data_IF_148934220085
#
_entry.id   IF_148934220085
#
_cell.length_a   1.000
_cell.length_b   1.000
_cell.length_c   1.000
_cell.angle_alpha   90.00
_cell.angle_beta   90.00
_cell.angle_gamma   90.00
#
_symmetry.space_group_name_H-M   'P 1'
#
loop_
_entity.id
_entity.type
_entity.pdbx_description
1 polymer ?
#
# COMPACT_ATOMS: atom_id res chain seq x y z
N UNK A 1 1.05 -15.77 -14.49
CA UNK A 1 0.47 -16.32 -13.23
C UNK A 1 1.24 -16.18 -11.85
N UNK A 2 0.94 -16.55 -10.37
CA UNK A 2 1.49 -16.71 -9.31
C UNK A 2 2.89 -18.07 -9.36
N UNK A 3 3.57 -18.15 -8.75
CA UNK A 3 4.42 -19.22 -9.11
C UNK A 3 4.71 -19.56 -7.51
N UNK A 4 4.91 -20.53 -6.71
CA UNK A 4 5.51 -20.33 -5.67
C UNK A 4 6.70 -21.33 -5.80
N UNK A 5 7.83 -20.88 -5.32
CA UNK A 5 9.23 -21.37 -5.43
C UNK A 5 9.33 -22.56 -4.74
N UNK A 6 9.46 -23.88 -5.16
CA UNK A 6 10.03 -25.02 -5.00
C UNK A 6 11.68 -25.13 -5.02
N UNK A 7 11.58 -26.53 -3.80
CA UNK A 7 12.97 -26.75 -3.68
C UNK A 7 14.03 -27.47 -5.09
N UNK A 8 14.62 -26.82 -5.22
CA UNK A 8 15.77 -27.06 -6.33
C UNK A 8 15.41 -26.07 -7.41
N UNK A 9 14.41 -25.47 -7.40
CA UNK A 9 14.17 -24.24 -8.35
C UNK A 9 15.03 -23.00 -8.56
N UNK A 10 14.95 -23.04 -10.04
CA UNK A 10 16.37 -21.70 -10.56
C UNK A 10 15.83 -21.28 -11.71
N UNK A 11 15.82 -19.54 -11.53
CA UNK A 11 14.99 -19.29 -12.77
C UNK A 11 15.15 -19.59 -13.75
N UNK A 12 15.94 -20.10 -14.49
CA UNK A 12 16.36 -20.91 -15.71
C UNK A 12 15.13 -22.18 -15.95
N UNK A 13 14.95 -22.96 -14.89
CA UNK A 13 13.83 -24.16 -15.08
C UNK A 13 12.51 -23.77 -14.76
N UNK A 14 12.61 -22.06 -13.85
CA UNK A 14 11.25 -21.73 -13.97
C UNK A 14 10.92 -21.13 -15.28
N UNK A 15 11.73 -20.48 -15.87
CA UNK A 15 11.36 -19.91 -16.99
C UNK A 15 11.31 -20.83 -18.04
N UNK A 16 12.20 -22.21 -18.84
CA UNK A 16 11.53 -22.72 -19.27
C UNK A 16 10.06 -23.63 -19.09
N UNK A 17 9.72 -24.18 -17.90
CA UNK A 17 8.64 -25.01 -17.73
C UNK A 17 7.45 -24.25 -17.93
N UNK A 18 7.70 -22.86 -17.80
CA UNK A 18 6.33 -22.01 -18.43
C UNK A 18 6.58 -21.38 -19.41
N UNK A 19 7.20 -21.80 -20.24
CA UNK A 19 7.98 -21.45 -21.67
C UNK A 19 7.77 -19.23 -21.44
N UNK A 20 8.18 -18.89 -20.73
CA UNK A 20 8.57 -17.75 -21.09
C UNK A 20 10.09 -17.49 -20.44
N UNK A 21 10.72 -16.13 -20.61
CA UNK A 21 12.33 -15.59 -20.55
C UNK A 21 12.49 -15.61 -18.62
N UNK A 22 13.47 -15.86 -18.29
CA UNK A 22 14.25 -15.40 -17.30
C UNK A 22 14.15 -13.16 -16.95
N UNK A 23 14.62 -12.94 -18.37
CA UNK A 23 14.71 -11.41 -18.21
C UNK A 23 12.69 -10.98 -17.87
N UNK A 24 12.09 -11.53 -18.64
CA UNK A 24 10.54 -11.15 -18.05
C UNK A 24 9.80 -11.34 -16.51
N UNK A 25 10.23 -12.58 -16.39
CA UNK A 25 10.36 -12.78 -14.85
C UNK A 25 11.40 -11.96 -13.96
N UNK A 26 12.38 -11.79 -14.35
CA UNK A 26 12.93 -10.52 -13.38
C UNK A 26 12.56 -9.03 -13.88
N UNK A 27 12.34 -8.51 -14.75
CA UNK A 27 11.55 -7.54 -15.13
C UNK A 27 9.93 -7.51 -14.22
N UNK A 28 8.65 -8.37 -14.10
CA UNK A 28 7.75 -8.33 -13.36
C UNK A 28 7.87 -8.95 -11.93
N UNK A 29 9.26 -8.71 -11.56
CA UNK A 29 9.41 -8.40 -9.89
C UNK A 29 10.63 -8.19 -9.62
N UNK A 30 10.60 -8.21 -7.75
CA UNK A 30 11.67 -7.79 -7.38
C UNK A 30 12.56 -8.72 -7.09
N UNK A 31 13.68 -9.11 -7.30
CA UNK A 31 14.61 -10.08 -6.68
C UNK A 31 16.19 -9.69 -6.96
N UNK A 32 16.12 -9.63 -5.95
CA UNK A 32 17.56 -9.06 -5.19
C UNK A 32 18.56 -10.25 -5.71
N UNK A 33 18.65 -11.35 -5.84
CA UNK A 33 19.70 -12.07 -5.97
C UNK A 33 19.07 -13.24 -7.20
N UNK A 34 18.91 -13.25 -8.76
CA UNK A 34 18.75 -14.26 -9.31
C UNK A 34 18.43 -15.71 -9.11
N UNK A 35 20.58 -16.12 -8.98
CA UNK A 35 20.89 -17.15 -8.71
C UNK A 35 20.54 -17.53 -7.46
N UNK A 36 19.49 -17.16 -6.46
CA UNK A 36 19.27 -17.88 -4.89
C UNK A 36 17.78 -17.41 -5.19
N UNK A 37 16.82 -18.90 -5.63
CA UNK A 37 15.52 -18.48 -4.85
C UNK A 37 14.96 -19.14 -3.76
N UNK A 38 14.22 -18.69 -2.82
CA UNK A 38 13.74 -19.41 -1.63
C UNK A 38 12.76 -20.30 -1.39
N UNK A 39 12.15 -21.34 -0.96
CA UNK A 39 10.84 -22.51 -1.12
C UNK A 39 9.86 -21.36 -0.77
N UNK A 40 9.15 -21.22 -1.04
CA UNK A 40 7.79 -20.28 -0.32
C UNK A 40 7.65 -18.78 -1.11
N UNK A 41 8.85 -18.64 -1.58
CA UNK A 41 9.10 -17.11 -2.36
C UNK A 41 7.68 -16.93 -3.83
N UNK A 42 7.53 -15.95 -3.81
CA UNK A 42 6.56 -16.11 -4.92
C UNK A 42 7.02 -14.81 -5.90
N UNK A 43 6.21 -16.01 -7.21
CA UNK A 43 7.01 -14.91 -8.28
C UNK A 43 6.21 -14.60 -9.53
N UNK A 44 5.80 -13.56 -10.07
CA UNK A 44 5.34 -13.61 -10.88
C UNK A 44 5.30 -13.97 -12.18
N UNK A 45 5.16 -15.48 -12.94
CA UNK A 45 5.09 -15.39 -13.99
C UNK A 45 4.40 -15.33 -15.40
N UNK A 46 5.24 -14.05 -16.29
CA UNK A 46 4.63 -14.00 -16.86
C UNK A 46 4.11 -15.07 -18.40
N UNK A 47 3.27 -14.38 -19.10
CA UNK A 47 2.80 -15.01 -20.29
C UNK A 47 4.01 -14.83 -21.07
N UNK A 48 3.89 -15.50 -22.48
CA UNK A 48 5.39 -15.35 -23.23
C UNK A 48 4.95 -14.21 -24.34
N UNK A 49 6.09 -13.25 -24.09
CA UNK A 49 5.76 -11.86 -24.58
C UNK A 49 4.63 -10.68 -24.11
N UNK A 50 4.53 -11.15 -23.30
CA UNK A 50 3.90 -10.05 -22.41
C UNK A 50 5.36 -9.44 -21.35
N UNK A 51 4.72 -7.83 -21.36
CA UNK A 51 5.64 -7.08 -20.43
C UNK A 51 4.35 -6.62 -19.36
N UNK A 52 4.77 -6.88 -18.02
CA UNK A 52 3.73 -6.55 -16.38
C UNK A 52 5.05 -5.30 -16.20
N UNK A 53 4.33 -4.43 -15.47
CA UNK A 53 5.32 -3.72 -14.50
C UNK A 53 5.56 -4.64 -13.57
N UNK A 54 6.49 -3.93 -12.75
CA UNK A 54 6.94 -4.87 -11.73
C UNK A 54 6.25 -5.32 -10.47
N UNK A 55 5.86 -6.63 -10.02
CA UNK A 55 5.44 -6.72 -8.82
C UNK A 55 6.04 -5.62 -7.69
N UNK A 56 5.05 -5.40 -6.73
CA UNK A 56 5.81 -4.53 -5.30
C UNK A 56 6.40 -2.76 -5.92
N UNK A 57 6.74 -2.68 -7.33
CA UNK A 57 7.55 -1.78 -7.74
C UNK A 57 7.26 -0.27 -7.28
N UNK A 58 5.43 -0.26 -7.64
CA UNK A 58 4.73 0.99 -7.79
C UNK A 58 4.93 1.70 -6.66
N UNK A 59 5.66 1.39 -5.12
CA UNK A 59 5.11 1.71 -4.05
C UNK A 59 3.68 1.69 -3.99
N UNK A 60 3.43 2.58 -2.88
CA UNK A 60 4.04 2.99 -1.88
C UNK A 60 4.57 1.70 -0.62
N UNK A 61 4.00 0.96 -0.55
CA UNK A 61 4.40 -0.45 0.36
C UNK A 61 5.32 -1.39 -0.60
N UNK A 62 6.00 -1.99 0.52
CA UNK A 62 6.57 -3.25 -0.12
C UNK A 62 7.07 -4.67 1.21
N UNK A 63 6.66 -5.64 0.44
CA UNK A 63 6.75 -6.64 1.55
C UNK A 63 7.83 -7.50 1.26
N UNK A 64 8.77 -7.54 2.59
CA UNK A 64 10.45 -8.08 1.92
C UNK A 64 9.99 -9.31 1.80
N UNK A 65 10.59 -9.75 0.92
CA UNK A 65 10.90 -11.10 0.54
C UNK A 65 12.30 -11.80 0.68
N UNK A 66 12.58 -12.67 0.79
CA UNK A 66 13.76 -13.36 1.44
C UNK A 66 14.69 -12.98 0.51
N UNK A 67 16.18 -12.94 0.76
CA UNK A 67 17.21 -12.76 0.34
C UNK A 67 17.29 -11.27 -0.06
N UNK A 68 15.96 -9.98 0.40
CA UNK A 68 16.32 -9.12 0.22
C UNK A 68 17.03 -8.23 0.92
N UNK A 69 17.90 -7.12 0.65
CA UNK A 69 18.73 -5.91 1.53
C UNK A 69 18.10 -4.67 0.77
N UNK A 70 18.41 -3.77 2.16
CA UNK A 70 18.35 -2.61 1.40
C UNK A 70 19.21 -1.65 0.06
N UNK A 71 20.04 -2.43 0.22
CA UNK A 71 20.84 -2.42 -0.86
C UNK A 71 20.48 -2.78 -2.32
N UNK A 72 20.06 -3.39 -2.29
CA UNK A 72 19.32 -4.04 -3.84
C UNK A 72 17.88 -2.66 -3.52
N UNK A 73 16.74 -3.32 -2.73
CA UNK A 73 15.61 -2.37 -2.75
C UNK A 73 16.11 -0.60 -2.98
N UNK A 74 17.01 -0.27 -2.35
CA UNK A 74 17.58 1.07 -2.63
C UNK A 74 18.27 1.10 -4.19
N UNK A 75 18.41 0.43 -5.05
CA UNK A 75 18.78 0.69 -6.31
C UNK A 75 16.97 0.11 -7.43
N UNK A 76 16.17 -0.73 -6.54
CA UNK A 76 15.26 -1.26 -7.67
C UNK A 76 13.79 -0.18 -7.68
N UNK A 77 13.87 0.76 -6.02
CA UNK A 77 12.96 1.90 -5.70
C UNK A 77 13.47 3.16 -6.42
N UNK A 78 14.97 2.96 -6.23
CA UNK A 78 15.79 4.32 -7.13
C UNK A 78 15.44 5.26 -5.79
N UNK A 79 15.43 4.60 -4.24
CA UNK A 79 15.55 5.63 -3.42
C UNK A 79 16.79 5.11 -2.41
N UNK A 80 17.56 6.24 -1.72
CA UNK A 80 18.45 6.10 -0.59
C UNK A 80 18.79 5.18 0.90
N UNK A 81 19.40 4.31 0.84
CA UNK A 81 19.18 3.61 1.89
C UNK A 81 19.13 4.30 3.37
N UNK A 82 19.36 5.49 3.15
CA UNK A 82 19.21 6.51 4.73
C UNK A 82 18.13 6.96 4.43
N UNK A 83 17.05 7.11 3.22
CA UNK A 83 15.78 7.43 3.14
C UNK A 83 14.88 6.67 3.27
N UNK A 84 15.01 4.90 3.18
CA UNK A 84 14.50 3.90 3.42
C UNK A 84 14.52 3.59 4.81
N UNK A 85 15.58 3.30 5.37
CA UNK A 85 16.01 3.54 6.70
C UNK A 85 15.30 4.19 7.94
N UNK A 86 15.41 5.66 7.72
CA UNK A 86 14.56 6.81 7.81
C UNK A 86 13.19 6.36 7.74
N UNK A 87 12.54 6.57 6.87
CA UNK A 87 10.75 6.33 7.29
C UNK A 87 10.23 5.27 7.43
N UNK A 88 11.26 4.49 7.53
CA UNK A 88 10.52 2.60 8.01
C UNK A 88 11.40 2.83 9.67
N UNK A 89 11.26 3.32 10.20
CA UNK A 89 12.36 3.77 11.14
C UNK A 89 12.88 2.47 11.41
N UNK A 90 13.93 1.97 10.74
CA UNK A 90 14.65 1.15 10.82
C UNK A 90 16.00 1.25 11.84
N UNK A 91 15.82 0.38 13.11
CA UNK A 91 17.43 0.72 14.20
C UNK A 91 18.51 0.05 13.46
N UNK A 92 17.95 -1.03 12.56
CA UNK A 92 19.86 -1.53 11.72
C UNK A 92 19.52 -2.00 10.61
N UNK A 93 19.95 -0.93 9.41
CA UNK A 93 19.49 -0.98 8.11
C UNK A 93 20.47 -2.15 7.91
N UNK A 94 21.34 -2.84 8.04
CA UNK A 94 21.90 -3.79 7.60
C UNK A 94 20.99 -5.10 7.84
N UNK A 95 19.67 -4.97 8.67
CA UNK A 95 18.89 -6.39 9.34
C UNK A 95 17.20 -6.03 8.64
N UNK A 96 16.97 -6.58 7.33
CA UNK A 96 15.57 -6.92 7.01
C UNK A 96 15.16 -8.30 7.49
N UNK A 97 14.13 -8.77 8.01
CA UNK A 97 13.28 -9.54 7.94
C UNK A 97 12.21 -9.70 7.19
N UNK A 98 12.06 -11.01 6.54
CA UNK A 98 11.28 -11.48 5.40
C UNK A 98 9.63 -11.45 6.35
N UNK A 99 8.61 -10.75 5.47
CA UNK A 99 7.84 -10.32 5.86
C UNK A 99 7.20 -9.08 6.61
N UNK A 100 8.75 -8.55 6.65
CA UNK A 100 8.20 -7.23 6.94
C UNK A 100 7.55 -5.81 6.14
N UNK A 101 6.62 -5.21 6.57
CA UNK A 101 6.18 -4.38 5.68
C UNK A 101 7.09 -2.83 5.48
N UNK A 102 7.69 -2.01 4.36
CA UNK A 102 7.99 -1.26 3.75
C UNK A 102 7.51 -0.37 3.48
N UNK A 103 7.41 1.37 3.89
CA UNK A 103 7.02 2.35 3.07
C UNK A 103 8.04 2.82 1.96
N UNK A 104 7.70 2.72 0.92
CA UNK A 104 8.91 2.77 0.04
C UNK A 104 8.17 3.99 -1.13
N UNK A 105 7.43 4.83 -0.29
CA UNK A 105 6.65 6.28 -0.77
C UNK A 105 7.57 8.02 -1.10
N UNK A 106 6.62 8.68 -1.09
CA UNK A 106 7.28 9.70 -1.09
C UNK A 106 7.85 10.51 0.34
N UNK A 107 8.86 11.17 0.38
CA UNK A 107 9.38 11.93 1.76
C UNK A 107 9.46 13.25 1.65
N UNK A 108 9.10 14.12 2.11
CA UNK A 108 9.18 15.55 2.21
C UNK A 108 9.90 15.52 3.66
N UNK A 109 10.76 16.43 3.94
CA UNK A 109 11.50 16.57 5.02
C UNK A 109 10.97 17.61 6.32
N UNK A 110 10.26 18.53 5.50
CA UNK A 110 9.56 19.71 6.11
C UNK A 110 7.83 19.38 6.12
N UNK A 111 7.84 18.86 7.19
CA UNK A 111 5.89 18.83 7.19
C UNK A 111 5.09 20.70 6.86
N UNK A 112 6.07 21.30 7.12
CA UNK A 112 5.01 22.84 6.98
C UNK A 112 4.34 22.96 5.66
N UNK A 113 5.81 21.96 4.40
CA UNK A 113 5.53 22.65 3.11
C UNK A 113 4.14 21.77 2.62
N UNK A 114 4.48 20.76 3.41
CA UNK A 114 2.91 19.62 3.14
C UNK A 114 1.64 20.28 3.80
N UNK A 115 1.44 20.66 4.60
CA UNK A 115 0.36 21.33 5.46
C UNK A 115 -0.10 22.77 4.73
N UNK A 116 1.04 23.80 4.23
CA UNK A 116 0.45 24.61 3.48
C UNK A 116 0.01 24.02 2.37
N UNK A 117 0.43 23.14 1.68
CA UNK A 117 -0.25 22.84 -0.01
C UNK A 117 -1.28 22.07 0.41
N UNK A 118 -1.76 21.29 1.33
CA UNK A 118 -3.10 20.80 1.63
C UNK A 118 -3.79 22.00 2.29
N UNK A 119 -3.31 22.88 3.00
CA UNK A 119 -4.68 24.16 3.18
C UNK A 119 -5.09 25.14 2.12
N UNK A 120 -3.94 25.71 1.31
CA UNK A 120 -4.14 26.41 0.21
C UNK A 120 -5.16 25.94 -1.32
N UNK A 121 -4.29 24.37 -1.17
CA UNK A 121 -5.60 23.99 -2.12
C UNK A 121 -7.23 23.91 -1.52
N UNK A 122 -6.76 23.36 -0.23
CA UNK A 122 -8.51 23.19 0.19
C UNK A 122 -9.32 24.70 0.37
N UNK A 123 -8.75 25.62 0.80
CA UNK A 123 -8.48 26.79 0.62
C UNK A 123 -9.34 27.48 -0.95
N UNK A 124 -8.76 26.99 -1.39
CA UNK A 124 -9.38 27.75 -2.79
C UNK A 124 -10.30 26.67 -3.74
N UNK A 125 -10.51 25.54 -3.79
CA UNK A 125 -10.40 24.33 -4.83
C UNK A 125 -11.60 23.57 -4.06
N UNK A 126 -11.89 23.65 -2.33
CA UNK A 126 -12.57 22.08 -1.75
C UNK A 126 -13.49 21.48 -2.71
N UNK A 127 -14.18 21.81 -3.32
CA UNK A 127 -15.25 21.26 -3.96
C UNK A 127 -15.17 21.78 -5.42
N UNK A 128 -13.99 22.00 -6.07
CA UNK A 128 -13.69 21.80 -7.68
C UNK A 128 -12.80 21.08 -7.93
N UNK A 129 -11.86 20.03 -6.74
CA UNK A 129 -10.82 19.70 -7.06
C UNK A 129 -11.27 18.42 -8.17
N UNK A 130 -10.65 17.87 -8.84
CA UNK A 130 -10.84 16.92 -10.06
C UNK A 130 -10.21 15.72 -9.24
N UNK A 131 -10.64 14.30 -9.61
CA UNK A 131 -10.09 12.96 -8.81
C UNK A 131 -8.40 13.06 -8.51
N UNK A 132 -7.85 13.01 -10.24
CA UNK A 132 -6.26 13.26 -10.15
C UNK A 132 -5.68 14.63 -9.17
N UNK A 133 -6.75 15.55 -9.04
CA UNK A 133 -5.68 16.58 -8.31
C UNK A 133 -5.72 16.32 -6.96
N UNK A 134 -6.91 15.54 -6.55
CA UNK A 134 -7.28 14.69 -5.06
C UNK A 134 -6.50 13.58 -5.08
N UNK A 135 -6.13 12.85 -5.96
CA UNK A 135 -5.14 11.39 -5.91
C UNK A 135 -3.48 11.98 -5.60
N UNK A 136 -2.84 13.03 -6.45
CA UNK A 136 -1.69 13.36 -6.33
C UNK A 136 -1.28 14.38 -5.21
N UNK A 137 -2.59 14.90 -4.64
CA UNK A 137 -2.05 16.17 -3.42
C UNK A 137 -2.35 15.54 -2.32
N UNK A 138 -3.78 14.67 -2.38
CA UNK A 138 -4.01 14.28 -0.74
C UNK A 138 -3.70 12.58 -0.24
N UNK A 139 -4.04 12.16 -1.27
CA UNK A 139 -3.86 10.49 -1.40
C UNK A 139 -2.58 10.18 -1.09
N UNK A 140 -1.78 11.17 -1.94
CA UNK A 140 -0.08 10.84 -2.14
C UNK A 140 0.68 11.24 -0.93
N UNK A 141 -0.38 12.52 -0.35
CA UNK A 141 0.38 13.28 0.95
C UNK A 141 0.45 12.39 2.08
N UNK A 142 -0.79 11.23 2.15
CA UNK A 142 -1.37 10.35 3.50
C UNK A 142 0.10 9.77 3.70
N UNK A 143 1.09 9.22 2.55
CA UNK A 143 1.78 8.72 2.53
C UNK A 143 3.14 9.39 2.99
N UNK A 144 3.51 10.70 2.75
CA UNK A 144 4.64 11.34 3.17
C UNK A 144 4.18 11.84 4.42
N UNK A 145 2.99 11.99 4.90
CA UNK A 145 2.21 12.51 6.16
C UNK A 145 3.14 11.29 6.95
N UNK A 146 2.81 9.72 6.44
CA UNK A 146 3.18 7.99 7.34
C UNK A 146 4.67 8.70 7.64
N UNK A 147 5.37 8.76 6.29
CA UNK A 147 6.74 8.91 6.48
C UNK A 147 6.86 9.89 7.36
N UNK A 148 6.60 11.17 7.70
CA UNK A 148 6.97 11.90 8.71
C UNK A 148 6.77 11.59 9.97
N UNK A 149 5.58 10.75 10.25
CA UNK A 149 5.23 9.41 11.20
C UNK A 149 4.85 10.75 12.95
N UNK A 150 5.18 10.40 13.95
CA UNK A 150 4.60 11.26 15.02
C UNK A 150 5.50 12.70 14.85
N UNK A 151 6.37 13.13 13.94
CA UNK A 151 6.45 14.15 13.58
C UNK A 151 5.35 14.98 12.83
N UNK A 152 4.36 14.21 12.00
CA UNK A 152 3.52 14.99 11.16
C UNK A 152 1.77 15.19 12.23
N UNK A 153 2.03 14.93 13.25
CA UNK A 153 1.00 14.60 14.20
C UNK A 153 0.29 16.06 14.24
N UNK A 154 1.52 17.25 14.95
CA UNK A 154 0.83 19.08 15.37
C UNK A 154 0.15 19.41 13.91
N UNK A 155 0.78 18.81 12.98
CA UNK A 155 -0.06 19.16 11.30
C UNK A 155 -1.12 18.69 11.05
N UNK A 156 -0.93 17.59 11.27
CA UNK A 156 -2.64 17.06 11.27
C UNK A 156 -3.46 17.22 11.83
N UNK A 157 -3.35 17.78 13.36
CA UNK A 157 -4.76 17.91 14.03
C UNK A 157 -4.73 19.43 14.17
N UNK A 158 -4.05 20.19 13.37
CA UNK A 158 -4.74 21.73 12.77
C UNK A 158 -5.14 21.40 11.81
N UNK A 159 -4.59 20.28 10.24
CA UNK A 159 -5.59 20.17 9.13
C UNK A 159 -6.96 19.58 9.29
N UNK A 160 -7.18 18.22 10.44
CA UNK A 160 -8.48 17.66 10.74
C UNK A 160 -9.47 18.91 10.76
N UNK A 161 -9.13 20.09 11.23
CA UNK A 161 -10.03 21.26 12.10
C UNK A 161 -10.54 22.01 10.37
N UNK A 162 -9.79 21.88 9.19
CA UNK A 162 -10.47 22.82 8.30
C UNK A 162 -11.75 22.52 7.85
N UNK A 163 -12.48 23.24 7.21
CA UNK A 163 -13.24 23.31 6.72
C UNK A 163 -13.64 23.23 5.35
N UNK A 164 -12.81 22.18 4.82
CA UNK A 164 -13.04 21.27 3.74
C UNK A 164 -12.83 19.55 3.90
N UNK A 165 -13.88 19.08 3.62
CA UNK A 165 -14.41 17.66 4.16
C UNK A 165 -13.00 16.93 3.35
N UNK A 166 -12.39 17.18 2.40
CA UNK A 166 -11.03 16.42 1.46
C UNK A 166 -10.26 16.66 2.33
N UNK A 167 -9.78 17.64 3.03
CA UNK A 167 -8.55 17.74 3.80
C UNK A 167 -8.64 17.06 5.27
N UNK A 168 -9.81 17.57 5.99
CA UNK A 168 -10.39 16.60 7.23
C UNK A 168 -10.25 15.25 6.85
N UNK A 169 -11.05 14.25 6.00
CA UNK A 169 -10.73 13.27 5.60
C UNK A 169 -10.03 12.52 5.32
N UNK A 170 -8.58 12.83 4.49
CA UNK A 170 -7.36 12.80 4.44
C UNK A 170 -6.21 12.54 5.82
N UNK A 171 -6.70 13.70 6.52
CA UNK A 171 -6.14 13.97 7.98
C UNK A 171 -5.95 12.54 8.51
N UNK A 172 -7.60 12.45 8.54
CA UNK A 172 -8.05 11.44 9.18
C UNK A 172 -7.33 9.84 8.51
N UNK A 173 -7.46 9.73 7.14
CA UNK A 173 -6.46 8.47 7.01
C UNK A 173 -5.07 9.09 7.31
N UNK A 174 -4.22 9.65 7.25
CA UNK A 174 -3.32 10.18 7.62
C UNK A 174 -2.63 9.38 8.50
N UNK A 175 -3.60 10.06 10.06
CA UNK A 175 -3.55 9.77 11.50
C UNK A 175 -3.76 8.14 11.81
N UNK A 176 -4.49 7.30 10.94
CA UNK A 176 -4.88 6.01 10.77
C UNK A 176 -3.30 5.37 9.94
N UNK A 177 -2.78 5.80 9.72
CA UNK A 177 -1.51 4.95 8.30
C UNK A 177 -0.75 5.33 9.54
N UNK A 178 -0.23 6.46 10.39
CA UNK A 178 0.94 6.86 11.28
C UNK A 178 0.65 5.73 12.30
N UNK A 179 -0.48 5.51 13.03
CA UNK A 179 -0.98 5.26 14.08
C UNK A 179 -0.61 5.10 15.41
N UNK A 180 -0.97 6.56 16.00
CA UNK A 180 -0.91 7.54 17.14
C UNK A 180 -1.24 7.01 18.61
N UNK A 181 0.00 6.70 19.01
CA UNK A 181 -0.25 6.25 20.50
C UNK A 181 -1.17 7.64 21.97
N UNK A 182 -0.98 8.93 21.28
CA UNK A 182 -1.72 9.93 21.76
C UNK A 182 -2.66 9.82 22.02
N UNK A 183 -3.71 9.52 23.39
CA UNK A 183 -5.46 9.23 23.76
C UNK A 183 -6.24 10.21 23.10
N UNK A 184 -5.61 11.41 23.36
CA UNK A 184 -5.96 12.70 22.54
C UNK A 184 -6.50 12.77 21.63
N UNK A 185 -5.73 12.01 20.66
CA UNK A 185 -5.99 11.77 19.16
C UNK A 185 -7.35 10.68 19.04
N UNK A 186 -7.02 9.61 19.56
CA UNK A 186 -8.16 8.46 20.07
C UNK A 186 -9.13 9.21 20.36
N UNK A 187 -9.38 10.03 21.14
CA UNK A 187 -10.46 10.75 21.40
C UNK A 187 -11.09 11.55 20.50
N UNK A 188 -10.61 12.04 20.16
CA UNK A 188 -10.66 13.11 18.93
C UNK A 188 -11.26 12.22 17.21
N UNK A 189 -10.69 11.32 17.31
CA UNK A 189 -11.17 10.54 16.24
C UNK A 189 -12.61 9.48 16.42
N UNK A 190 -12.82 9.71 17.99
CA UNK A 190 -14.04 8.93 18.65
C UNK A 190 -15.14 9.76 17.98
N UNK A 191 -15.07 11.55 18.80
CA UNK A 191 -15.79 12.22 18.47
C UNK A 191 -16.16 12.34 16.91
N UNK A 192 -15.29 12.26 16.03
CA UNK A 192 -15.14 12.49 14.61
C UNK A 192 -16.08 11.24 13.76
N UNK A 193 -16.25 10.14 14.63
CA UNK A 193 -17.14 8.80 14.50
C UNK A 193 -18.30 9.18 14.56
N UNK A 194 -18.67 10.14 14.92
CA UNK A 194 -20.15 11.15 15.13
C UNK A 194 -20.49 11.77 14.21
N UNK A 195 -19.18 12.16 13.33
CA UNK A 195 -19.68 13.38 12.74
C UNK A 195 -20.97 13.28 11.07
N UNK A 196 -21.70 14.32 11.24
CA UNK A 196 -23.33 14.82 10.79
C UNK A 196 -22.24 14.13 9.19
N UNK A 197 -21.24 14.33 8.54
CA UNK A 197 -20.78 14.24 7.26
C UNK A 197 -20.52 12.55 7.42
N UNK A 198 -21.18 11.61 6.82
CA UNK A 198 -21.17 10.38 6.86
C UNK A 198 -19.30 9.59 6.29
N UNK A 199 -19.38 9.93 5.27
CA UNK A 199 -18.11 9.86 4.66
C UNK A 199 -16.80 10.50 6.10
N UNK A 200 -16.77 11.29 6.67
CA UNK A 200 -15.72 12.04 7.63
C UNK A 200 -15.88 10.70 8.78
N UNK A 201 -17.04 10.30 9.05
CA UNK A 201 -18.07 9.45 10.50
C UNK A 201 -17.24 8.18 9.88
N UNK A 202 -17.22 7.90 8.81
CA UNK A 202 -16.66 6.50 8.66
C UNK A 202 -15.26 6.27 8.08
N UNK A 203 -14.45 7.16 8.04
CA UNK A 203 -13.36 7.14 8.06
C UNK A 203 -12.47 7.35 8.86
N UNK A 204 -13.30 8.05 10.00
CA UNK A 204 -12.97 8.19 11.53
C UNK A 204 -13.23 6.48 12.33
N UNK A 205 -13.98 6.10 12.04
CA UNK A 205 -14.25 4.91 12.47
C UNK A 205 -13.22 3.46 11.86
N UNK A 206 -12.86 4.65 10.43
CA UNK A 206 -11.94 3.08 9.81
C UNK A 206 -10.90 3.37 10.49
N UNK A 207 -10.10 4.59 11.15
CA UNK A 207 -9.05 5.00 11.27
C UNK A 207 -8.78 4.28 12.38
N UNK A 208 -10.04 4.62 13.57
CA UNK A 208 -9.88 3.68 14.91
C UNK A 208 -9.60 2.37 14.81
N UNK A 209 -10.05 1.58 14.01
CA UNK A 209 -10.15 0.27 13.85
C UNK A 209 -8.90 -0.18 13.65
N UNK A 210 -8.19 0.46 12.41
CA UNK A 210 -6.85 0.30 12.52
C UNK A 210 -5.84 0.65 13.02
N UNK A 211 -6.19 1.98 13.91
CA UNK A 211 -5.10 1.99 14.95
C UNK A 211 -4.92 0.50 16.28
N UNK A 212 -5.99 0.41 16.04
CA UNK A 212 -6.65 -1.03 17.30
C UNK A 212 -5.86 -2.07 17.34
N UNK A 213 -6.20 -2.53 15.65
CA UNK A 213 -5.40 -3.66 15.27
C UNK A 213 -3.93 -3.68 15.03
N UNK A 214 -3.37 -2.10 14.77
CA UNK A 214 -1.74 -2.35 14.77
C UNK A 214 -0.79 -2.67 15.59
N UNK A 215 -1.44 -2.25 16.86
CA UNK A 215 -1.09 -2.79 18.17
C UNK A 215 -1.55 -3.61 18.42
N UNK A 216 -2.51 -4.20 18.14
CA UNK A 216 -2.55 -5.83 18.98
C UNK A 216 -1.47 -7.06 17.52
N UNK A 217 -1.72 -6.41 16.48
CA UNK A 217 -0.76 -7.42 15.65
C UNK A 217 0.55 -7.12 15.85
N UNK A 218 0.03 -6.38 13.75
CA UNK A 218 1.54 -5.78 13.22
C UNK A 218 0.85 -4.75 12.51
N UNK A 219 1.57 -3.79 11.72
CA UNK A 219 1.37 -2.66 10.27
C UNK A 219 0.96 -3.12 9.33
N UNK A 220 1.73 -4.80 9.32
CA UNK A 220 0.73 -5.15 7.87
C UNK A 220 -0.71 -5.45 8.19
N UNK A 221 -1.64 -5.14 9.29
CA UNK A 221 -3.47 -5.80 9.21
C UNK A 221 -2.93 -3.99 8.93
N UNK A 222 -4.07 -3.99 7.89
CA UNK A 222 -5.00 -2.98 7.42
C UNK A 222 -6.28 -3.04 7.37
N UNK A 223 -7.07 -2.14 6.91
CA UNK A 223 -8.68 -2.26 6.49
C UNK A 223 -8.90 -1.91 5.63
N UNK A 224 -10.29 -2.20 5.02
CA UNK A 224 -10.73 -1.65 3.83
C UNK A 224 -11.36 -0.37 3.90
N UNK A 225 -10.99 0.87 2.98
CA UNK A 225 -12.00 2.06 3.29
C UNK A 225 -13.25 2.11 2.45
N UNK A 226 -13.52 1.35 1.39
CA UNK A 226 -14.95 1.17 0.96
C UNK A 226 -14.58 -0.12 0.56
N UNK A 227 -16.49 -0.57 0.90
CA UNK A 227 -16.72 -1.95 -0.24
C UNK A 227 -16.13 -2.35 -1.67
N UNK A 228 -15.34 -3.26 -1.32
CA UNK A 228 -14.75 -4.05 -2.84
C UNK A 228 -14.99 -5.19 -2.95
N UNK A 229 -14.35 -6.07 -4.04
CA UNK A 229 -14.89 -7.49 -4.30
C UNK A 229 -12.82 -8.14 -3.91
N UNK A 230 -13.05 -8.98 -3.49
CA UNK A 230 -11.49 -9.82 -3.53
C UNK A 230 -11.70 -11.46 -4.19
N UNK A 231 -10.87 -11.61 -5.15
CA UNK A 231 -10.90 -12.24 -5.81
C UNK A 231 -9.79 -13.68 -5.35
N UNK A 232 -10.41 -14.96 -5.99
CA UNK A 232 -9.41 -16.00 -5.73
C UNK A 232 -8.12 -15.58 -6.76
N UNK A 233 -8.34 -15.02 -7.75
CA UNK A 233 -6.68 -15.02 -8.78
C UNK A 233 -7.06 -13.43 -8.66
N UNK A 234 -5.74 -13.07 -9.37
CA UNK A 234 -5.22 -11.26 -9.77
C UNK A 234 -6.21 -11.43 -10.83
N UNK A 235 -7.52 -11.66 -11.14
CA UNK A 235 -8.24 -11.29 -12.26
C UNK A 235 -9.66 -10.95 -12.02
N UNK A 236 -10.50 -10.20 -12.64
CA UNK A 236 -11.60 -10.05 -12.92
C UNK A 236 -13.12 -10.95 -13.33
N UNK A 237 -12.37 -11.66 -14.19
CA UNK A 237 -12.91 -12.52 -14.39
C UNK A 237 -12.60 -14.26 -13.53
N UNK A 238 -12.25 -13.89 -12.13
CA UNK A 238 -11.88 -15.27 -11.37
C UNK A 238 -13.31 -15.36 -9.97
N UNK A 239 -13.24 -16.11 -9.39
CA UNK A 239 -14.56 -16.15 -8.28
C UNK A 239 -13.77 -15.44 -7.57
N UNK A 240 -15.20 -14.55 -7.08
CA UNK A 240 -14.68 -13.28 -6.23
C UNK A 240 -15.90 -13.32 -4.95
N UNK A 241 -15.82 -12.81 -3.65
CA UNK A 241 -16.79 -12.54 -2.67
C UNK A 241 -17.17 -10.76 -2.41
N UNK A 242 -17.34 -10.50 -1.88
CA UNK A 242 -17.97 -9.02 -1.51
C UNK A 242 -16.97 -8.86 -0.31
N UNK A 243 -16.65 -7.49 -0.46
CA UNK A 243 -15.13 -7.53 0.92
C UNK A 243 -16.06 -5.80 1.27
N UNK A 244 -16.91 -5.74 2.15
CA UNK A 244 -17.17 -4.77 3.21
C UNK A 244 -16.46 -3.80 3.31
N UNK A 245 -16.91 -2.10 3.76
CA UNK A 245 -15.55 -1.50 4.20
C UNK A 245 -15.31 -1.83 5.75
N UNK A 246 -14.59 -1.58 5.99
CA UNK A 246 -13.69 -1.76 7.00
C UNK A 246 -13.38 -3.31 7.57
N UNK A 247 -13.47 -3.70 6.44
CA UNK A 247 -12.86 -5.34 6.62
C UNK A 247 -11.48 -5.97 6.66
N UNK A 248 -10.89 -6.22 8.01
CA UNK A 248 -9.65 -6.66 8.32
C UNK A 248 -9.29 -7.61 7.29
N UNK A 249 -8.11 -7.24 6.80
CA UNK A 249 -6.65 -7.79 6.24
C UNK A 249 -5.42 -7.62 6.77
N UNK A 250 -4.80 -8.49 6.31
CA UNK A 250 -3.39 -8.67 6.22
C UNK A 250 -2.62 -8.59 5.16
N UNK A 251 -1.77 -7.15 4.59
CA UNK A 251 -0.86 -7.54 3.49
C UNK A 251 -0.32 -8.45 3.06
N UNK A 252 -0.02 -9.22 2.03
CA UNK A 252 0.70 -10.49 1.53
C UNK A 252 2.18 -10.08 0.78
N UNK A 253 1.69 -9.13 -0.25
CA UNK A 253 2.27 -8.62 -1.79
C UNK A 253 1.31 -7.55 -1.98
N UNK A 254 2.05 -6.28 -2.15
CA UNK A 254 1.76 -5.35 -2.74
C UNK A 254 1.38 -4.97 -4.30
N UNK A 255 0.57 -5.02 -5.17
CA UNK A 255 0.84 -4.06 -6.81
C UNK A 255 1.43 -5.71 -7.62
N UNK A 256 0.62 -6.82 -7.26
CA UNK A 256 0.37 -7.52 -8.31
C UNK A 256 -0.11 -7.06 -9.12
N UNK A 257 0.65 -7.18 -10.77
CA UNK A 257 0.16 -7.08 -11.70
C UNK A 257 -0.91 -8.15 -12.45
N UNK A 258 -2.09 -8.06 -12.96
CA UNK A 258 -3.02 -8.52 -13.51
C UNK A 258 -2.11 -9.62 -14.67
N UNK A 259 -1.66 -10.72 -14.57
CA UNK A 259 -1.03 -11.81 -15.51
C UNK A 259 -1.95 -12.00 -16.50
N UNK A 260 -3.18 -11.72 -17.03
CA UNK A 260 -3.55 -11.68 -18.11
C UNK A 260 -3.38 -10.04 -18.61
N UNK A 261 -3.18 -9.08 -18.31
CA UNK A 261 -3.34 -8.22 -18.90
C UNK A 261 -4.25 -7.14 -18.85
N UNK A 262 -5.11 -7.44 -18.13
CA UNK A 262 -6.68 -6.80 -18.04
C UNK A 262 -5.76 -5.27 -17.57
N UNK A 263 -6.85 -4.21 -17.63
CA UNK A 263 -6.59 -2.92 -18.01
C UNK A 263 -7.77 -2.28 -16.87
N UNK A 264 -7.46 -1.25 -15.87
CA UNK A 264 -8.04 -0.62 -15.46
C UNK A 264 -8.67 0.61 -16.16
N UNK A 265 -9.87 1.53 -15.25
CA UNK A 265 -10.46 2.35 -16.01
C UNK A 265 -9.48 3.31 -16.66
N UNK A 266 -8.24 3.91 -16.18
CA UNK A 266 -7.14 4.43 -16.70
C UNK A 266 -6.42 4.21 -17.87
N UNK A 267 -6.33 2.71 -18.39
CA UNK A 267 -5.96 2.18 -19.22
C UNK A 267 -4.65 1.35 -19.03
N UNK A 268 -3.71 1.57 -17.63
CA UNK A 268 -3.19 0.54 -17.02
C UNK A 268 -3.55 -0.48 -17.08
N UNK A 269 -2.47 -1.58 -16.76
CA UNK A 269 -2.37 -2.87 -16.23
C UNK A 269 -3.03 -2.72 -14.92
N UNK A 270 -3.96 -3.43 -14.83
CA UNK A 270 -4.64 -3.65 -13.43
C UNK A 270 -4.19 -3.94 -12.57
N UNK A 271 -3.69 -3.83 -11.12
CA UNK A 271 -3.37 -4.09 -10.00
C UNK A 271 -4.06 -4.61 -9.06
N UNK A 272 -3.05 -5.68 -8.55
CA UNK A 272 -4.20 -6.50 -7.26
C UNK A 272 -3.14 -6.16 -5.60
N UNK A 273 -3.83 -6.16 -4.79
CA UNK A 273 -2.89 -6.17 -3.49
C UNK A 273 -3.67 -7.75 -3.28
N UNK A 274 -2.71 -8.35 -2.78
CA UNK A 274 -2.52 -10.14 -2.20
C UNK A 274 -2.68 -9.95 -0.59
N UNK A 275 -3.63 -10.32 -0.42
CA UNK A 275 -4.30 -10.05 1.01
C UNK A 275 -4.41 -11.62 1.77
N UNK A 276 -4.06 -11.53 3.04
CA UNK A 276 -5.38 -12.13 3.77
C UNK A 276 -6.54 -12.12 4.59
N UNK A 277 -7.54 -12.37 4.29
CA UNK A 277 -8.81 -11.92 5.05
C UNK A 277 -8.96 -12.39 6.14
N UNK A 278 -9.20 -11.58 7.50
CA UNK A 278 -9.21 -12.40 8.87
C UNK A 278 -10.58 -13.34 8.63
N UNK A 279 -11.91 -12.82 8.85
CA UNK A 279 -13.42 -12.75 8.27
C UNK A 279 -13.09 -14.26 8.02
N UNK A 280 -12.75 -14.82 6.67
CA UNK A 280 -12.99 -15.61 5.36
C UNK A 280 -11.83 -16.67 6.07
N UNK A 281 -10.84 -16.45 6.68
CA UNK A 281 -9.70 -17.25 7.11
C UNK A 281 -8.89 -17.47 5.26
N UNK A 282 -9.15 -16.59 4.54
CA UNK A 282 -8.68 -17.22 3.45
C UNK A 282 -7.84 -16.03 2.60
N UNK A 283 -6.81 -16.24 1.63
CA UNK A 283 -5.60 -15.37 0.71
C UNK A 283 -6.41 -14.87 -0.82
N UNK A 284 -6.67 -13.72 -1.04
CA UNK A 284 -7.53 -13.38 -2.37
C UNK A 284 -6.72 -12.31 -2.70
N UNK A 285 -7.18 -11.78 -3.51
CA UNK A 285 -6.75 -10.43 -4.00
C UNK A 285 -7.69 -9.32 -4.74
N UNK A 286 -7.07 -8.35 -3.87
CA UNK A 286 -7.97 -7.39 -4.25
C UNK A 286 -7.62 -6.03 -5.40
N UNK A 287 -8.48 -5.88 -6.01
CA UNK A 287 -7.71 -4.97 -7.24
C UNK A 287 -8.06 -3.26 -6.21
N UNK A 288 -6.99 -2.80 -6.79
CA UNK A 288 -6.97 -1.34 -6.97
C UNK A 288 -7.66 -0.35 -8.07
N UNK A 289 -7.85 0.15 -7.15
CA UNK A 289 -8.95 1.25 -8.27
C UNK A 289 -8.43 1.68 -8.86
N UNK A 290 -9.40 3.44 -9.84
CA UNK A 290 -8.70 3.83 -11.05
C UNK A 290 -7.60 4.00 -11.58
N UNK A 291 -6.78 4.83 -10.24
CA UNK A 291 -5.68 5.15 -10.45
C UNK A 291 -4.76 4.80 -9.37
N UNK A 292 -4.87 3.07 -9.85
CA UNK A 292 -4.28 2.13 -8.80
C UNK A 292 -4.01 2.47 -7.57
N UNK A 293 -4.90 3.21 -6.92
CA UNK A 293 -4.57 3.24 -5.34
C UNK A 293 -5.20 1.97 -4.34
N UNK A 294 -4.32 2.60 -3.43
CA UNK A 294 -4.69 1.39 -2.04
C UNK A 294 -6.12 1.53 -1.40
N UNK A 295 -7.07 0.30 -1.92
CA UNK A 295 -8.48 0.94 -0.85
C UNK A 295 -8.08 0.49 0.74
N UNK A 296 -6.96 0.98 1.43
CA UNK A 296 -6.86 -0.01 2.45
C UNK A 296 -6.00 1.26 3.61
N UNK A 297 -6.12 1.36 4.67
CA UNK A 297 -5.45 1.95 5.40
C UNK A 297 -4.95 1.37 6.64
#
# INVERSE_FOLDING_TARGET
MLYYVKSGDTLPKISMKFNTSMESIKNANVICNPFLLYPGQVLIIPENGMNLPKSQGQGPYYIVQPGDSLWCLSREFNMPIRTIAYINRLANPGILFAGSELLMGPFMANPNELKELWEATGNMYCNELSEEEIHDIYYHGTFTWEALGYRAIPYLMELIKHPCDIVTFYSIVSLGRIVPTNPNIITMLQDLSNDPNEAIANVAQTALKRIDYAYKFNKRVHVTLQETRAYNQPSLDSESILLPASSEVMSLNWAIPSPTGEKNEAGDILLYDRVYIFNTGTEEFIPRTKLNEINMI
#
